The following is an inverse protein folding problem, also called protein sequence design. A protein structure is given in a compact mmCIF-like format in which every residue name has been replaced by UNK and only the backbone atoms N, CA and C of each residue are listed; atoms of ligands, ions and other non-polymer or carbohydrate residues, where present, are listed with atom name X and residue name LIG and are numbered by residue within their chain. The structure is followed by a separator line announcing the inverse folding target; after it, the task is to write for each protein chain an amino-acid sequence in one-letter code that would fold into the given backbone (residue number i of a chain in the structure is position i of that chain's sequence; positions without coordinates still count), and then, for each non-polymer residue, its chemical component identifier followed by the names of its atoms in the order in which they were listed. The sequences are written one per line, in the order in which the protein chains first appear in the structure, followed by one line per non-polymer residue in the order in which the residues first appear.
data_IF_814507149471
#
_entry.id   IF_814507149471
#
_cell.length_a   1.000
_cell.length_b   1.000
_cell.length_c   1.000
_cell.angle_alpha   90.00
_cell.angle_beta   90.00
_cell.angle_gamma   90.00
#
_symmetry.space_group_name_H-M   'P 1'
#
loop_
_entity.id
_entity.type
_entity.pdbx_description
1 polymer ?
#
# COMPACT_ATOMS: atom_id res chain seq x y z
N UNK A 1 -56.10 10.49 41.88
CA UNK A 1 -54.88 11.15 40.91
C UNK A 1 -55.11 9.80 39.43
N UNK A 2 -54.92 11.16 38.14
CA UNK A 2 -55.81 10.90 36.66
C UNK A 2 -54.67 10.04 36.48
N UNK A 3 -54.79 8.31 36.57
CA UNK A 3 -53.73 7.46 35.64
C UNK A 3 -53.21 8.33 34.50
N UNK A 4 -54.17 8.49 33.74
CA UNK A 4 -53.67 9.07 32.39
C UNK A 4 -52.78 9.94 32.09
N UNK A 5 -52.67 10.61 33.39
CA UNK A 5 -51.82 11.93 33.20
C UNK A 5 -50.50 11.62 33.27
N UNK A 6 -50.37 10.28 34.34
CA UNK A 6 -49.24 9.83 34.65
C UNK A 6 -48.62 9.00 33.66
N UNK A 7 -49.71 8.22 33.00
CA UNK A 7 -49.05 7.60 31.45
C UNK A 7 -48.65 8.72 30.21
N UNK A 8 -48.96 9.31 30.15
CA UNK A 8 -49.24 10.45 29.06
C UNK A 8 -47.85 11.34 29.40
N UNK A 9 -47.45 11.41 30.90
CA UNK A 9 -46.18 12.22 30.89
C UNK A 9 -44.81 11.29 30.50
N UNK A 10 -45.08 9.92 30.96
CA UNK A 10 -43.94 8.88 31.24
C UNK A 10 -43.86 8.73 29.53
N UNK A 11 -44.88 8.42 28.46
CA UNK A 11 -44.96 8.12 27.03
C UNK A 11 -43.80 9.45 26.74
N UNK A 12 -44.55 10.84 26.77
CA UNK A 12 -43.51 11.91 26.39
C UNK A 12 -42.39 11.71 26.93
N UNK A 13 -41.91 11.53 28.05
CA UNK A 13 -40.28 11.29 28.19
C UNK A 13 -39.71 10.49 27.49
N UNK A 14 -40.50 8.85 27.46
CA UNK A 14 -40.07 7.91 26.49
C UNK A 14 -39.43 8.58 24.88
N UNK A 15 -40.64 9.02 24.29
CA UNK A 15 -40.71 9.49 22.96
C UNK A 15 -39.44 10.16 22.82
N UNK A 16 -39.24 11.53 23.98
CA UNK A 16 -37.82 12.51 23.65
C UNK A 16 -36.68 11.66 23.88
N UNK A 17 -36.37 10.89 24.79
CA UNK A 17 -35.12 9.66 24.87
C UNK A 17 -34.81 9.07 24.28
N UNK A 18 -36.09 8.52 22.73
CA UNK A 18 -35.75 7.84 21.65
C UNK A 18 -35.73 8.68 20.67
N UNK A 19 -36.18 9.63 20.67
CA UNK A 19 -35.59 10.85 19.50
C UNK A 19 -34.04 11.11 19.85
N UNK A 20 -34.01 11.91 21.02
CA UNK A 20 -32.18 11.63 20.96
C UNK A 20 -31.27 10.82 20.97
N UNK A 21 -31.84 9.36 21.29
CA UNK A 21 -30.67 8.15 21.00
C UNK A 21 -31.23 7.95 19.86
N UNK A 22 -31.71 7.79 18.75
CA UNK A 22 -32.02 7.86 17.38
C UNK A 22 -30.93 9.28 16.71
N UNK A 23 -30.89 10.14 17.07
CA UNK A 23 -30.05 11.27 16.84
C UNK A 23 -28.47 10.91 17.11
N UNK A 24 -28.42 10.55 18.35
CA UNK A 24 -26.80 10.21 18.61
C UNK A 24 -26.87 9.16 17.51
N UNK A 25 -27.75 7.76 17.60
CA UNK A 25 -27.24 6.86 16.47
C UNK A 25 -27.21 6.73 14.82
N UNK A 26 -28.11 8.24 14.60
CA UNK A 26 -27.63 8.44 13.23
C UNK A 26 -26.37 9.38 12.72
N UNK A 27 -26.08 9.66 13.86
CA UNK A 27 -25.10 11.08 13.84
C UNK A 27 -23.67 9.71 14.19
N UNK A 28 -23.68 8.73 14.63
CA UNK A 28 -22.46 7.57 15.09
C UNK A 28 -22.62 6.84 13.27
N UNK A 29 -23.89 6.65 12.67
CA UNK A 29 -23.64 5.71 11.93
C UNK A 29 -23.08 6.27 10.38
N UNK A 30 -23.69 7.70 10.29
CA UNK A 30 -23.17 8.88 9.46
C UNK A 30 -21.72 8.88 9.58
N UNK A 31 -21.37 9.35 10.46
CA UNK A 31 -19.52 8.93 10.81
C UNK A 31 -19.21 7.67 10.47
N UNK A 32 -19.48 6.51 11.10
CA UNK A 32 -18.76 5.08 10.58
C UNK A 32 -19.09 5.07 9.11
N UNK A 33 -20.25 5.19 8.07
CA UNK A 33 -20.27 5.15 7.22
C UNK A 33 -18.97 6.36 6.06
N UNK A 34 -18.68 7.51 6.89
CA UNK A 34 -18.04 7.95 6.06
C UNK A 34 -16.48 7.47 6.31
N UNK A 35 -16.60 6.97 7.21
CA UNK A 35 -14.95 6.62 7.63
C UNK A 35 -14.75 5.03 6.54
N UNK A 36 -16.05 4.30 6.57
CA UNK A 36 -15.89 3.25 5.77
C UNK A 36 -15.78 3.86 3.96
N UNK A 37 -16.54 4.87 3.84
CA UNK A 37 -16.22 5.16 2.69
C UNK A 37 -14.84 5.87 2.09
N UNK A 38 -14.35 6.50 3.04
CA UNK A 38 -12.79 6.91 2.71
C UNK A 38 -12.00 5.63 2.88
N UNK A 39 -12.18 5.16 4.04
CA UNK A 39 -10.79 3.58 3.52
C UNK A 39 -11.02 2.67 2.32
N UNK A 40 -11.95 2.92 1.84
CA UNK A 40 -12.55 2.05 0.67
C UNK A 40 -12.13 2.43 -0.61
N UNK A 41 -12.48 4.40 -0.76
CA UNK A 41 -11.41 5.09 -1.47
C UNK A 41 -10.17 5.16 -1.49
N UNK A 42 -9.67 5.32 -0.25
CA UNK A 42 -8.04 5.36 -0.16
C UNK A 42 -7.76 3.51 -0.83
N UNK A 43 -8.18 2.47 -0.38
CA UNK A 43 -7.97 1.16 -0.79
C UNK A 43 -8.01 0.87 -2.47
N UNK A 44 -8.65 1.78 -3.18
CA UNK A 44 -9.09 1.83 -4.27
C UNK A 44 -6.98 2.35 -4.81
N UNK A 45 -7.35 4.09 -4.47
CA UNK A 45 -6.16 4.72 -4.77
C UNK A 45 -5.13 4.50 -4.81
N UNK A 46 -4.49 3.10 -3.59
CA UNK A 46 -2.98 3.34 -3.42
C UNK A 46 -3.03 1.25 -4.20
N UNK A 47 -3.92 0.53 -4.22
CA UNK A 47 -3.78 -0.21 -5.43
C UNK A 47 -3.50 0.17 -6.87
N UNK A 48 -3.86 1.07 -7.01
CA UNK A 48 -3.60 1.82 -7.93
C UNK A 48 -1.92 2.59 -8.59
N UNK A 49 -1.31 3.27 -7.46
CA UNK A 49 -0.07 3.47 -7.14
C UNK A 49 0.65 1.96 -7.29
N UNK A 50 0.37 1.18 -6.68
CA UNK A 50 0.87 -0.14 -6.30
C UNK A 50 1.35 -0.96 -7.27
N UNK A 51 0.30 -0.89 -8.25
CA UNK A 51 0.01 -1.87 -9.65
C UNK A 51 0.99 -0.86 -10.66
N UNK A 52 1.13 0.68 -10.63
CA UNK A 52 2.12 0.89 -11.37
C UNK A 52 3.20 1.33 -10.96
N UNK A 53 3.93 0.81 -9.36
CA UNK A 53 4.89 1.03 -9.03
C UNK A 53 5.40 -0.50 -9.19
N UNK A 54 4.80 -1.36 -9.64
CA UNK A 54 4.93 -2.98 -9.26
C UNK A 54 5.42 -2.81 -11.20
N UNK A 55 4.86 -1.81 -12.27
CA UNK A 55 4.69 -1.71 -13.55
C UNK A 55 6.50 -1.37 -13.85
N UNK A 56 6.49 0.13 -13.09
CA UNK A 56 8.02 0.63 -12.86
C UNK A 56 9.23 0.41 -12.73
N UNK A 57 8.89 -1.09 -11.46
CA UNK A 57 10.18 -1.75 -11.34
C UNK A 57 10.21 -2.51 -11.95
N UNK A 58 9.29 -3.30 -12.77
CA UNK A 58 9.65 -4.18 -13.57
C UNK A 58 10.34 -3.97 -15.20
N UNK A 59 9.90 -2.38 -15.42
CA UNK A 59 10.46 -2.22 -16.38
C UNK A 59 11.96 -1.48 -16.14
N UNK A 60 12.18 -1.15 -15.00
CA UNK A 60 13.49 -1.09 -14.43
C UNK A 60 14.44 -2.01 -14.48
N UNK A 61 13.69 -3.13 -13.90
CA UNK A 61 14.64 -4.30 -14.11
C UNK A 61 15.02 -4.59 -15.35
N UNK A 62 13.97 -4.77 -16.36
CA UNK A 62 14.41 -5.06 -17.39
C UNK A 62 15.45 -3.94 -18.65
N UNK A 63 15.29 -3.09 -18.20
CA UNK A 63 16.56 -1.61 -18.63
C UNK A 63 17.86 -2.03 -18.28
N UNK A 64 17.67 -2.79 -16.74
CA UNK A 64 19.15 -3.39 -15.96
C UNK A 64 19.40 -4.40 -16.26
N UNK A 65 18.77 -4.99 -17.03
CA UNK A 65 19.39 -6.08 -17.81
C UNK A 65 20.42 -6.14 -19.44
N UNK A 66 19.22 -5.16 -20.20
CA UNK A 66 19.96 -4.26 -21.26
C UNK A 66 21.07 -3.25 -20.88
N UNK A 67 21.40 -2.85 -20.23
CA UNK A 67 22.60 -2.57 -19.89
C UNK A 67 23.75 -3.11 -19.93
N UNK A 68 23.95 -3.97 -20.50
CA UNK A 68 25.12 -5.42 -20.99
C UNK A 68 25.18 -4.85 -22.17
N UNK A 69 24.02 -4.66 -23.31
CA UNK A 69 24.44 -5.27 -24.53
C UNK A 69 24.03 -3.86 -25.56
N UNK A 70 24.05 -2.55 -24.81
CA UNK A 70 24.06 -1.28 -25.83
C UNK A 70 25.22 -0.48 -25.40
N UNK A 71 25.52 0.21 -26.49
CA UNK A 71 26.40 1.10 -26.22
C UNK A 71 25.61 2.45 -25.63
N UNK A 72 26.31 2.47 -24.67
CA UNK A 72 25.36 3.57 -24.07
C UNK A 72 25.88 4.88 -24.31
N UNK A 73 24.12 5.18 -25.27
CA UNK A 73 23.99 6.56 -25.96
C UNK A 73 23.05 7.46 -25.13
N UNK A 74 23.57 8.42 -25.40
CA UNK A 74 22.64 9.55 -24.48
C UNK A 74 21.28 9.01 -24.49
N UNK A 75 20.42 9.17 -24.94
CA UNK A 75 19.08 8.71 -25.42
C UNK A 75 18.85 7.64 -24.53
N UNK A 76 19.57 6.52 -24.33
CA UNK A 76 19.57 5.26 -23.85
C UNK A 76 19.38 5.98 -22.52
N UNK A 77 20.47 6.63 -21.84
CA UNK A 77 21.06 7.18 -20.04
C UNK A 77 19.86 8.13 -20.13
N UNK A 78 19.58 8.85 -20.45
CA UNK A 78 18.48 9.70 -20.34
C UNK A 78 16.77 9.23 -20.50
N UNK A 79 16.38 8.38 -21.32
CA UNK A 79 15.58 7.67 -20.73
C UNK A 79 15.75 6.83 -19.59
N UNK A 80 16.66 5.74 -18.87
CA UNK A 80 16.76 4.99 -17.87
C UNK A 80 17.05 5.84 -16.83
N UNK A 81 17.41 7.02 -16.78
CA UNK A 81 17.20 8.19 -15.69
C UNK A 81 16.04 8.67 -15.59
N UNK A 82 15.26 8.82 -16.63
CA UNK A 82 13.61 9.53 -16.70
C UNK A 82 12.89 8.08 -16.05
N UNK A 83 13.12 6.55 -15.91
CA UNK A 83 12.76 5.73 -15.45
C UNK A 83 12.80 5.72 -14.33
N UNK A 84 14.01 5.35 -13.88
CA UNK A 84 14.58 5.52 -12.37
C UNK A 84 14.04 6.89 -11.83
N UNK A 85 14.26 8.16 -12.07
CA UNK A 85 13.08 9.20 -11.45
C UNK A 85 12.16 8.57 -11.16
N UNK A 86 10.92 8.21 -12.59
CA UNK A 86 9.19 7.66 -12.57
C UNK A 86 9.11 6.43 -11.62
N UNK A 87 10.14 6.07 -11.29
CA UNK A 87 9.83 4.83 -10.19
C UNK A 87 9.95 5.28 -8.41
N UNK A 88 11.35 6.22 -8.67
CA UNK A 88 11.14 6.29 -7.08
C UNK A 88 10.22 7.75 -6.94
N UNK A 89 9.88 8.27 -7.50
CA UNK A 89 8.38 9.29 -7.47
C UNK A 89 7.34 8.45 -6.99
N UNK A 90 7.50 7.27 -7.95
CA UNK A 90 6.12 6.90 -7.58
C UNK A 90 6.02 5.67 -5.93
N UNK A 91 7.25 5.20 -5.58
CA UNK A 91 7.56 4.59 -4.56
C UNK A 91 7.12 5.87 -3.33
N UNK A 92 7.26 6.96 -3.43
CA UNK A 92 7.42 8.10 -2.49
C UNK A 92 6.31 8.30 -2.68
N UNK A 93 5.14 8.18 -3.14
CA UNK A 93 3.91 8.53 -3.48
C UNK A 93 2.94 7.48 -2.86
N UNK A 94 3.65 5.98 -3.68
CA UNK A 94 2.48 4.99 -2.23
C UNK A 94 3.30 4.98 -0.88
N UNK A 95 4.47 4.68 -0.59
CA UNK A 95 4.55 5.17 1.17
C UNK A 95 4.11 6.39 1.78
N UNK A 96 3.51 7.40 0.74
CA UNK A 96 2.73 8.63 1.37
C UNK A 96 1.44 8.01 1.72
N UNK A 97 0.84 7.16 1.60
CA UNK A 97 -0.43 6.64 2.03
C UNK A 97 -0.43 5.74 3.15
N UNK A 98 0.94 5.96 3.93
CA UNK A 98 1.22 4.76 5.13
C UNK A 98 1.83 5.26 5.68
N UNK A 99 1.36 6.45 6.57
CA UNK A 99 1.79 7.07 7.69
C UNK A 99 2.82 6.16 8.68
N UNK A 100 3.98 6.47 9.54
CA UNK A 100 4.69 6.10 10.42
C UNK A 100 3.83 6.10 11.24
N UNK A 101 2.82 6.73 12.12
CA UNK A 101 2.02 6.91 13.04
C UNK A 101 1.26 5.82 12.81
N UNK A 102 1.13 4.34 13.12
CA UNK A 102 -0.13 3.76 13.27
C UNK A 102 -0.31 2.90 14.71
N UNK A 103 -1.52 2.25 15.09
CA UNK A 103 -1.46 2.00 16.22
C UNK A 103 -1.08 0.31 16.29
N UNK A 104 -0.89 -0.21 15.04
CA UNK A 104 -0.63 -1.75 15.19
C UNK A 104 0.56 -1.82 14.19
N UNK A 105 1.72 -0.65 14.39
CA UNK A 105 3.20 -1.04 13.53
C UNK A 105 2.79 -1.40 11.84
N UNK A 106 1.96 -1.84 11.28
CA UNK A 106 1.01 -2.63 10.08
C UNK A 106 1.70 -1.78 8.56
N UNK A 107 1.61 -0.43 9.02
CA UNK A 107 1.79 0.47 7.85
C UNK A 107 3.29 0.21 8.00
N UNK A 108 4.49 0.53 9.17
CA UNK A 108 6.04 0.02 8.81
C UNK A 108 6.24 -0.63 8.02
N UNK A 109 5.69 -2.36 8.51
CA UNK A 109 6.05 -3.27 7.88
C UNK A 109 5.85 -3.35 6.66
N UNK A 110 4.81 -2.87 5.84
CA UNK A 110 3.97 -3.24 4.38
C UNK A 110 5.16 -2.03 3.57
N UNK A 111 5.72 -0.27 4.50
CA UNK A 111 6.45 0.28 3.93
C UNK A 111 7.99 -0.24 3.35
N UNK A 112 8.67 -1.07 4.72
CA UNK A 112 9.88 -1.63 4.20
C UNK A 112 9.61 -2.95 3.06
N UNK A 113 8.39 -3.49 3.69
CA UNK A 113 8.24 -4.58 1.75
C UNK A 113 8.49 -3.93 0.72
N UNK A 114 7.75 -2.44 0.51
CA UNK A 114 8.24 -1.53 -0.68
C UNK A 114 9.42 -1.36 -0.77
N UNK A 115 10.48 -0.95 0.35
CA UNK A 115 12.13 -0.64 0.67
C UNK A 115 12.67 -1.73 0.06
N UNK A 116 12.30 -2.99 0.47
CA UNK A 116 13.33 -4.22 -0.10
C UNK A 116 13.45 -4.21 -1.61
N UNK A 117 12.18 -3.78 -2.35
CA UNK A 117 12.13 -3.46 -4.03
C UNK A 117 13.32 -2.51 -4.61
N UNK A 118 13.18 -1.36 -3.69
CA UNK A 118 13.56 -0.24 -4.46
C UNK A 118 15.17 -0.69 -3.90
N UNK A 119 15.64 -1.28 -2.55
CA UNK A 119 17.03 -1.56 -2.76
C UNK A 119 18.09 -2.90 -3.29
N UNK A 120 16.83 -3.51 -3.47
CA UNK A 120 17.62 -4.28 -4.46
C UNK A 120 17.49 -3.62 -6.03
N UNK A 121 16.72 -3.15 -6.74
CA UNK A 121 17.00 -2.51 -7.58
C UNK A 121 18.31 -1.45 -7.77
N UNK A 122 18.52 -0.90 -7.02
CA UNK A 122 19.42 -0.28 -6.99
C UNK A 122 20.76 -0.90 -6.40
N UNK A 123 21.19 -1.60 -5.59
CA UNK A 123 22.31 -3.03 -5.55
C UNK A 123 22.46 -3.08 -6.70
N UNK A 124 21.72 -3.97 -7.26
CA UNK A 124 21.70 -4.28 -8.93
C UNK A 124 22.03 -3.24 -9.87
N UNK A 125 21.60 -2.32 -9.48
CA UNK A 125 22.54 -0.78 -10.91
C UNK A 125 23.53 -0.65 -10.25
N UNK A 126 23.83 -0.64 -8.58
CA UNK A 126 25.06 -0.75 -8.51
C UNK A 126 26.45 -1.80 -9.00
N UNK A 127 25.65 -2.89 -8.64
CA UNK A 127 26.59 -3.76 -9.12
C UNK A 127 26.58 -4.07 -10.98
N UNK A 128 25.90 -3.47 -11.89
CA UNK A 128 26.15 -3.58 -13.06
C UNK A 128 26.89 -2.42 -13.85
N UNK A 129 27.48 -1.70 -12.51
CA UNK A 129 28.76 -0.91 -13.08
C UNK A 129 29.86 -1.97 -12.84
N UNK A 130 29.58 -2.60 -11.89
CA UNK A 130 30.99 -4.03 -11.64
C UNK A 130 31.21 -4.94 -12.61
N UNK A 131 30.38 -5.25 -12.79
CA UNK A 131 29.73 -6.99 -13.72
C UNK A 131 28.66 -6.67 -14.10
N UNK A 132 28.10 -6.77 -15.67
CA UNK A 132 26.88 -6.37 -16.20
C UNK A 132 26.58 -8.24 -16.47
N UNK A 133 27.41 -8.90 -16.40
CA UNK A 133 26.62 -10.65 -16.37
C UNK A 133 25.22 -10.72 -14.76
N UNK A 134 25.73 -9.81 -13.90
CA UNK A 134 25.11 -10.65 -12.39
C UNK A 134 25.39 -11.52 -12.21
N UNK A 135 26.34 -12.38 -12.65
CA UNK A 135 26.35 -13.66 -12.29
C UNK A 135 26.85 -13.95 -10.54
N UNK A 136 27.46 -12.81 -10.33
CA UNK A 136 27.95 -13.63 -8.88
C UNK A 136 26.61 -12.22 -8.18
N UNK A 137 25.88 -11.50 -8.50
CA UNK A 137 25.15 -10.79 -7.77
C UNK A 137 24.11 -11.65 -6.55
N UNK A 138 24.68 -10.81 -5.66
CA UNK A 138 23.90 -11.03 -4.23
C UNK A 138 23.40 -9.94 -3.68
N UNK A 139 22.28 -9.90 -3.63
CA UNK A 139 21.38 -8.85 -2.88
C UNK A 139 21.27 -8.96 -1.10
N UNK A 140 21.09 -7.98 -0.45
CA UNK A 140 21.56 -8.02 0.71
C UNK A 140 20.30 -8.38 1.04
N UNK A 141 19.17 -8.53 0.41
CA UNK A 141 17.36 -9.28 0.98
C UNK A 141 17.44 -10.68 0.85
N UNK A 142 17.52 -11.21 2.27
CA UNK A 142 17.38 -12.56 2.95
C UNK A 142 16.45 -13.92 1.92
N UNK A 143 15.26 -12.64 1.30
CA UNK A 143 14.22 -14.15 0.84
C UNK A 143 14.95 -14.30 -0.39
N UNK A 144 15.26 -13.56 -1.25
CA UNK A 144 16.16 -13.77 -3.04
C UNK A 144 17.66 -14.43 -2.45
N UNK A 145 18.59 -14.06 -1.62
CA UNK A 145 19.89 -14.54 -1.81
C UNK A 145 19.67 -15.66 -1.92
N UNK A 146 19.52 -16.84 -1.48
CA UNK A 146 19.25 -18.03 -1.74
C UNK A 146 18.87 -17.93 -3.54
N UNK A 147 18.50 -17.89 -4.08
CA UNK A 147 17.59 -17.75 -5.14
C UNK A 147 18.75 -17.51 -6.56
N UNK A 148 18.72 -18.17 -7.63
CA UNK A 148 19.34 -18.33 -8.70
C UNK A 148 18.77 -16.51 -8.89
N UNK A 149 19.78 -15.78 -9.54
CA UNK A 149 20.01 -14.79 -10.07
C UNK A 149 18.78 -13.86 -10.97
N UNK A 150 18.53 -14.93 -12.14
CA UNK A 150 17.26 -14.90 -12.89
C UNK A 150 15.74 -15.29 -12.13
N UNK A 151 15.91 -15.90 -11.24
CA UNK A 151 14.74 -15.84 -10.24
C UNK A 151 14.38 -15.08 -9.04
N UNK A 152 15.47 -14.49 -8.67
CA UNK A 152 15.09 -13.43 -7.66
C UNK A 152 14.52 -11.55 -7.86
N UNK A 153 14.19 -11.80 -8.43
CA UNK A 153 13.03 -10.49 -9.06
C UNK A 153 11.99 -11.14 -9.31
N UNK A 154 11.35 -12.16 -9.65
CA UNK A 154 10.30 -12.93 -9.64
C UNK A 154 9.87 -13.12 -8.02
N UNK A 155 10.44 -13.61 -7.38
CA UNK A 155 10.66 -14.16 -5.86
C UNK A 155 10.15 -12.57 -5.28
N UNK A 156 10.93 -11.94 -5.34
CA UNK A 156 10.71 -10.45 -4.46
C UNK A 156 9.49 -10.28 -5.15
N UNK A 157 8.99 -9.90 -6.15
CA UNK A 157 7.61 -9.56 -6.78
C UNK A 157 6.64 -10.25 -6.38
N UNK A 158 6.94 -11.68 -6.18
CA UNK A 158 5.46 -12.54 -5.42
C UNK A 158 5.60 -12.11 -4.33
N UNK A 159 6.27 -11.92 -3.73
CA UNK A 159 6.68 -11.75 -2.02
C UNK A 159 5.94 -10.47 -1.58
N UNK A 160 6.31 -9.27 -2.39
CA UNK A 160 5.75 -8.04 -1.95
C UNK A 160 4.38 -7.70 -2.50
N UNK A 161 3.68 -8.64 -3.70
CA UNK A 161 2.34 -8.52 -3.62
C UNK A 161 1.61 -9.47 -2.85
N UNK A 162 2.11 -10.53 -2.57
CA UNK A 162 1.20 -11.31 -1.50
C UNK A 162 1.19 -10.35 -0.26
N UNK A 163 2.25 -9.69 0.37
CA UNK A 163 2.05 -9.06 1.17
C UNK A 163 1.48 -7.97 1.67
N UNK A 164 1.45 -6.74 0.36
CA UNK A 164 0.44 -6.05 -0.17
C UNK A 164 -1.12 -6.42 -0.34
N UNK A 165 -1.24 -7.90 -0.61
CA UNK A 165 -2.90 -8.09 -1.15
C UNK A 165 -3.38 -8.81 0.18
N UNK A 166 -1.93 -9.25 1.32
CA UNK A 166 -2.90 -9.81 2.52
C UNK A 166 -3.11 -8.29 3.53
N UNK A 167 -2.36 -7.20 3.30
CA UNK A 167 -2.56 -6.17 3.63
C UNK A 167 -3.89 -5.80 3.73
N UNK A 168 -4.20 -5.31 2.25
CA UNK A 168 -5.17 -4.26 2.13
C UNK A 168 -6.81 -5.64 2.03
N UNK A 169 -6.19 -6.43 2.05
CA UNK A 169 -7.50 -8.01 2.42
C UNK A 169 -8.20 -7.67 4.01
N UNK A 170 -6.74 -6.94 4.93
CA UNK A 170 -7.09 -6.52 6.40
C UNK A 170 -8.21 -5.41 6.29
N UNK A 171 -7.47 -4.25 5.70
CA UNK A 171 -8.11 -3.15 5.69
C UNK A 171 -9.41 -2.97 5.13
N UNK A 172 -9.48 -4.05 4.35
CA UNK A 172 -11.07 -4.21 4.03
C UNK A 172 -12.22 -4.77 4.61
N UNK A 173 -11.55 -6.16 5.17
CA UNK A 173 -12.11 -6.38 6.56
C UNK A 173 -12.42 -5.34 7.80
N UNK A 174 -11.51 -4.25 8.17
CA UNK A 174 -11.88 -3.36 8.95
C UNK A 174 -13.03 -2.25 8.30
N UNK A 175 -12.83 -1.99 7.32
CA UNK A 175 -13.78 -1.12 6.41
C UNK A 175 -15.51 -1.70 6.48
N UNK A 176 -15.45 -3.33 6.51
CA UNK A 176 -16.50 -3.21 6.51
C UNK A 176 -16.98 -3.60 7.78
N UNK A 177 -16.56 -3.76 9.18
CA UNK A 177 -16.53 -4.26 10.66
C UNK A 177 -16.86 -2.21 10.57
N UNK A 178 -16.50 -1.38 10.30
CA UNK A 178 -16.72 -0.20 10.78
C UNK A 178 -17.83 0.48 9.75
N UNK A 179 -18.68 -0.01 8.73
CA UNK A 179 -19.86 0.51 8.35
C UNK A 179 -20.88 -0.34 8.74
N UNK A 180 -20.92 -1.42 10.04
CA UNK A 180 -21.92 -1.75 10.49
C UNK A 180 -22.18 -1.36 12.14
#
# INVERSE_FOLDING_TARGET
MNWTIIFAGVAAIVSVVNVFVSIRNSKAQMRAQIISSSRVQWIKEVRNVFANFIKLSAEFHNELLFLNDSKIDINFEKSFNMLRGNLWANYYQLISYFPDMDSDGRNIDIRKTFEELIIYLEEKLEYSYKDTTFKFFKPSFEIVKQENVSEQFKVLLDYISNDFSNYMKQEWEKAKSEAI
#
